data_IF_212996608109
#
_entry.id   IF_212996608109
#
_cell.length_a   1.000
_cell.length_b   1.000
_cell.length_c   1.000
_cell.angle_alpha   90.00
_cell.angle_beta   90.00
_cell.angle_gamma   90.00
#
_symmetry.space_group_name_H-M   'P 1'
#
loop_
_entity.id
_entity.type
_entity.pdbx_description
1 polymer ?
#
# COMPACT_ATOMS: atom_id res chain seq x y z
N UNK A 1 61.62 -96.94 -7.10
CA UNK A 1 61.61 -95.38 -6.40
C UNK A 1 62.01 -95.24 -5.16
N UNK A 2 62.92 -94.47 -4.99
CA UNK A 2 63.57 -94.11 -3.93
C UNK A 2 62.58 -93.32 -3.14
N UNK A 3 61.83 -93.44 -1.81
CA UNK A 3 60.88 -92.28 -1.39
C UNK A 3 61.69 -91.79 -0.55
N UNK A 4 61.93 -90.24 -1.11
CA UNK A 4 63.14 -89.26 -0.49
C UNK A 4 62.20 -88.35 0.70
N UNK A 5 61.68 -89.16 2.02
CA UNK A 5 61.30 -88.66 3.16
C UNK A 5 61.89 -87.05 3.56
N UNK A 6 62.93 -87.05 3.22
CA UNK A 6 64.06 -85.32 2.93
C UNK A 6 63.29 -84.55 2.60
N UNK A 7 62.93 -84.51 1.04
CA UNK A 7 62.84 -83.88 0.34
C UNK A 7 60.90 -83.03 0.56
N UNK A 8 59.94 -84.40 1.06
CA UNK A 8 58.60 -83.73 1.64
C UNK A 8 59.00 -83.07 2.50
N UNK A 9 59.38 -83.14 3.81
CA UNK A 9 59.73 -82.18 4.39
C UNK A 9 60.33 -80.94 4.37
N UNK A 10 61.77 -80.61 3.61
CA UNK A 10 61.76 -79.62 3.32
C UNK A 10 60.53 -78.87 1.85
N UNK A 11 59.73 -79.48 1.31
CA UNK A 11 58.81 -78.71 0.68
C UNK A 11 57.63 -78.38 1.68
N UNK A 12 56.98 -78.91 2.19
CA UNK A 12 56.43 -78.55 3.76
C UNK A 12 56.91 -77.33 4.49
N UNK A 13 58.44 -77.16 4.76
CA UNK A 13 58.99 -75.93 5.38
C UNK A 13 58.76 -75.33 4.57
N UNK A 14 59.11 -75.18 3.14
CA UNK A 14 58.82 -73.86 2.43
C UNK A 14 57.58 -73.45 2.51
N UNK A 15 56.73 -74.32 2.25
CA UNK A 15 55.26 -73.90 2.38
C UNK A 15 54.89 -73.38 3.44
N UNK A 16 55.15 -73.91 4.69
CA UNK A 16 55.18 -73.26 6.00
C UNK A 16 55.86 -71.87 6.00
N UNK A 17 56.61 -71.18 5.46
CA UNK A 17 57.53 -70.12 5.22
C UNK A 17 56.87 -69.22 4.71
N UNK A 18 56.42 -69.78 3.55
CA UNK A 18 55.90 -68.69 2.60
C UNK A 18 54.26 -68.74 2.67
N UNK A 19 53.91 -69.46 3.61
CA UNK A 19 52.18 -68.97 4.40
C UNK A 19 52.28 -67.87 5.10
N UNK A 20 53.63 -67.65 5.84
CA UNK A 20 53.66 -66.97 6.79
C UNK A 20 53.84 -65.40 6.68
N UNK A 21 55.10 -65.88 5.79
CA UNK A 21 55.44 -64.21 4.98
C UNK A 21 54.12 -64.15 3.98
N UNK A 22 53.01 -64.32 3.34
CA UNK A 22 51.91 -64.41 2.93
C UNK A 22 51.08 -63.59 3.79
N UNK A 23 51.06 -64.07 4.70
CA UNK A 23 49.53 -63.76 6.10
C UNK A 23 50.51 -62.39 6.67
N UNK A 24 51.50 -62.47 6.50
CA UNK A 24 52.34 -61.32 7.62
C UNK A 24 52.20 -59.60 6.35
N UNK A 25 52.47 -60.58 5.40
CA UNK A 25 52.51 -59.28 4.42
C UNK A 25 50.50 -58.75 3.72
N UNK A 26 49.81 -60.16 3.74
CA UNK A 26 48.44 -59.28 2.67
C UNK A 26 47.42 -59.19 4.13
N UNK A 27 47.53 -60.01 5.40
CA UNK A 27 46.77 -59.69 6.05
C UNK A 27 46.29 -58.40 6.66
N UNK A 28 47.23 -57.53 6.67
CA UNK A 28 46.70 -56.15 7.15
C UNK A 28 46.02 -55.73 5.83
N UNK A 29 46.53 -55.68 4.79
CA UNK A 29 46.15 -54.58 3.73
C UNK A 29 44.55 -55.43 3.16
N UNK A 30 44.22 -56.36 3.49
CA UNK A 30 42.99 -57.00 2.79
C UNK A 30 42.00 -56.57 4.34
N UNK A 31 42.51 -56.89 5.32
CA UNK A 31 41.36 -56.62 6.36
C UNK A 31 41.78 -54.76 6.50
N UNK A 32 42.05 -53.94 6.04
CA UNK A 32 42.35 -52.77 5.87
C UNK A 32 41.15 -52.25 4.72
N UNK A 33 41.13 -52.43 3.66
CA UNK A 33 40.56 -52.76 2.22
C UNK A 33 39.45 -52.90 2.59
N UNK A 34 38.98 -54.18 3.35
CA UNK A 34 37.80 -54.15 3.57
C UNK A 34 37.01 -53.28 4.47
N UNK A 35 37.72 -53.03 5.88
CA UNK A 35 36.95 -51.65 6.38
C UNK A 35 36.90 -50.17 6.01
N UNK A 36 37.87 -49.89 4.79
CA UNK A 36 37.83 -48.65 4.42
C UNK A 36 36.53 -48.95 3.41
N UNK A 37 35.94 -50.00 2.96
CA UNK A 37 34.81 -50.49 2.23
C UNK A 37 33.87 -50.02 2.95
N UNK A 38 33.81 -50.40 4.41
CA UNK A 38 32.54 -50.78 4.99
C UNK A 38 32.35 -49.28 5.64
N UNK A 39 33.50 -48.51 6.02
CA UNK A 39 33.67 -47.02 6.54
C UNK A 39 32.85 -46.36 5.80
N UNK A 40 33.47 -46.44 4.23
CA UNK A 40 32.82 -45.79 3.20
C UNK A 40 31.14 -46.12 2.96
N UNK A 41 30.46 -47.42 2.91
CA UNK A 41 29.22 -47.33 2.30
C UNK A 41 28.60 -46.62 3.98
N UNK A 42 28.87 -47.14 5.26
CA UNK A 42 28.37 -46.49 6.45
C UNK A 42 28.71 -44.43 6.08
N UNK A 43 29.33 -44.31 5.73
CA UNK A 43 29.55 -42.46 5.43
C UNK A 43 28.63 -42.23 4.30
N UNK A 44 28.51 -42.88 3.19
CA UNK A 44 27.64 -42.76 2.29
C UNK A 44 25.79 -42.70 2.76
N UNK A 45 25.66 -43.65 3.24
CA UNK A 45 24.18 -43.62 4.12
C UNK A 45 23.87 -42.77 5.40
N UNK A 46 25.11 -42.38 6.02
CA UNK A 46 25.43 -41.10 6.54
C UNK A 46 24.47 -39.66 5.76
N UNK A 47 26.09 -39.86 5.10
CA UNK A 47 25.24 -38.38 3.84
C UNK A 47 24.10 -37.87 3.39
N UNK A 48 23.79 -39.24 2.75
CA UNK A 48 22.37 -39.70 2.08
C UNK A 48 21.42 -39.42 3.33
N UNK A 49 21.28 -39.87 4.63
CA UNK A 49 20.08 -39.44 5.22
C UNK A 49 20.00 -38.38 5.83
N UNK A 50 21.06 -37.31 5.94
CA UNK A 50 21.68 -36.22 6.45
C UNK A 50 20.79 -35.23 5.30
N UNK A 51 21.33 -35.61 3.87
CA UNK A 51 20.72 -34.87 2.62
C UNK A 51 19.60 -34.81 2.90
N UNK A 52 18.67 -35.74 2.69
CA UNK A 52 17.36 -36.05 2.97
C UNK A 52 16.77 -35.29 4.25
N UNK A 53 16.90 -35.24 4.94
CA UNK A 53 16.61 -34.22 6.37
C UNK A 53 16.60 -33.38 6.04
N UNK A 54 17.65 -32.90 5.75
CA UNK A 54 18.48 -31.10 5.19
C UNK A 54 17.49 -31.08 4.23
N UNK A 55 16.77 -31.64 3.40
CA UNK A 55 15.95 -31.39 2.13
C UNK A 55 14.74 -31.69 2.55
N UNK A 56 14.15 -32.17 3.65
CA UNK A 56 13.04 -32.10 4.31
C UNK A 56 12.30 -31.18 5.10
N UNK A 57 13.90 -30.62 5.68
CA UNK A 57 13.52 -28.80 6.47
C UNK A 57 13.50 -28.24 5.92
N UNK A 58 14.55 -27.81 5.30
CA UNK A 58 14.34 -26.74 4.05
C UNK A 58 13.39 -26.44 3.06
N UNK A 59 12.32 -27.79 2.70
CA UNK A 59 10.94 -27.98 1.99
C UNK A 59 10.11 -27.16 2.99
N UNK A 60 10.20 -27.89 4.30
CA UNK A 60 9.39 -27.74 5.81
C UNK A 60 9.14 -26.21 5.47
N UNK A 61 10.37 -25.49 5.61
CA UNK A 61 10.86 -23.76 5.94
C UNK A 61 10.31 -23.48 4.85
N UNK A 62 10.17 -23.77 3.43
CA UNK A 62 10.14 -22.70 2.10
C UNK A 62 8.32 -22.62 2.32
N UNK A 63 8.02 -24.03 2.59
CA UNK A 63 6.50 -24.09 2.35
C UNK A 63 5.59 -23.08 3.78
N UNK A 64 6.60 -23.47 4.78
CA UNK A 64 5.97 -21.96 5.96
C UNK A 64 5.97 -20.64 5.50
N UNK A 65 7.38 -20.48 5.10
CA UNK A 65 8.00 -19.22 4.97
C UNK A 65 6.76 -18.78 3.31
N UNK A 66 6.48 -19.94 2.74
CA UNK A 66 5.34 -19.61 1.35
C UNK A 66 3.65 -19.26 1.88
N UNK A 67 3.39 -20.00 2.62
CA UNK A 67 2.50 -19.62 3.76
C UNK A 67 2.44 -18.51 4.77
N UNK A 68 3.60 -18.25 5.19
CA UNK A 68 3.45 -16.75 5.87
C UNK A 68 3.51 -15.13 4.91
N UNK A 69 4.21 -15.49 3.45
CA UNK A 69 3.88 -14.61 2.85
C UNK A 69 3.11 -14.06 1.97
N UNK A 70 1.95 -15.68 1.65
CA UNK A 70 0.29 -14.99 1.33
C UNK A 70 -0.69 -14.53 2.67
N UNK A 71 -0.18 -15.30 3.90
CA UNK A 71 -1.40 -14.32 4.56
C UNK A 71 -0.93 -12.75 4.86
N UNK A 72 0.62 -12.58 4.89
CA UNK A 72 0.97 -11.44 4.61
C UNK A 72 0.80 -10.47 3.71
N UNK A 73 0.19 -10.92 2.49
CA UNK A 73 0.21 -10.55 0.85
C UNK A 73 -1.16 -9.88 1.40
N UNK A 74 -2.21 -11.08 1.95
CA UNK A 74 -3.73 -10.66 1.64
C UNK A 74 -3.93 -10.13 3.20
N UNK A 75 -3.28 -9.80 4.13
CA UNK A 75 -3.87 -8.94 5.08
C UNK A 75 -3.25 -7.45 4.78
N UNK A 76 -2.01 -7.09 4.29
CA UNK A 76 -1.65 -6.17 3.11
C UNK A 76 -3.19 -5.59 1.98
N UNK A 77 -3.84 -6.72 1.63
CA UNK A 77 -4.80 -6.26 0.44
C UNK A 77 -5.77 -5.55 1.35
N UNK A 78 -6.32 -6.95 2.74
CA UNK A 78 -7.48 -6.26 2.85
C UNK A 78 -7.49 -4.53 3.78
N UNK A 79 -6.19 -4.18 4.52
CA UNK A 79 -6.05 -3.30 4.69
C UNK A 79 -6.16 -2.04 3.90
N UNK A 80 -5.83 -2.69 2.62
CA UNK A 80 -5.41 -1.07 1.43
C UNK A 80 -6.79 -1.11 1.28
N UNK A 81 -7.56 -2.05 0.86
CA UNK A 81 -9.12 -2.02 0.64
C UNK A 81 -10.11 -1.19 1.48
N UNK A 82 -9.68 -1.50 3.05
CA UNK A 82 -10.00 -0.89 4.24
C UNK A 82 -10.25 0.76 4.13
N UNK A 83 -8.18 0.94 4.04
CA UNK A 83 -7.89 2.11 3.74
C UNK A 83 -8.69 2.91 2.53
N UNK A 84 -8.49 1.87 1.83
CA UNK A 84 -9.00 2.94 0.32
C UNK A 84 -10.83 3.24 0.89
N UNK A 85 -11.38 2.31 1.10
CA UNK A 85 -12.96 2.61 1.42
C UNK A 85 -13.21 3.68 2.74
N UNK A 86 -12.56 3.71 3.66
CA UNK A 86 -12.12 4.65 4.26
C UNK A 86 -11.87 6.28 3.60
N UNK A 87 -11.51 6.20 2.90
CA UNK A 87 -10.83 7.22 2.35
C UNK A 87 -11.89 7.71 1.59
N UNK A 88 -12.26 6.77 0.88
CA UNK A 88 -13.75 7.34 0.08
C UNK A 88 -14.28 7.92 0.39
N UNK A 89 -15.06 7.32 1.48
CA UNK A 89 -16.05 7.66 2.67
C UNK A 89 -16.20 9.32 2.99
N UNK A 90 -14.49 9.84 3.40
CA UNK A 90 -13.95 10.87 3.83
C UNK A 90 -14.19 11.96 2.57
N UNK A 91 -13.56 11.45 1.01
CA UNK A 91 -13.73 12.22 0.69
C UNK A 91 -15.17 12.42 0.01
N UNK A 92 -15.99 11.86 0.05
CA UNK A 92 -17.58 12.10 -0.09
C UNK A 92 -18.04 12.97 0.63
N UNK A 93 -17.58 12.55 1.67
CA UNK A 93 -18.13 14.02 3.50
C UNK A 93 -17.86 15.07 2.90
N UNK A 94 -16.14 15.09 2.75
CA UNK A 94 -16.11 16.23 2.79
C UNK A 94 -16.83 17.36 1.59
N UNK A 95 -16.97 16.12 0.13
CA UNK A 95 -17.38 16.59 -1.02
C UNK A 95 -18.71 17.25 -0.89
N UNK A 96 -19.45 16.73 -0.06
CA UNK A 96 -21.13 17.14 0.54
C UNK A 96 -21.35 17.99 1.23
N UNK A 97 -20.12 18.04 2.17
CA UNK A 97 -19.68 18.94 3.14
C UNK A 97 -19.70 20.87 2.52
N UNK A 98 -18.24 20.00 1.78
CA UNK A 98 -18.33 21.85 0.17
C UNK A 98 -19.65 21.95 -0.27
N UNK A 99 -20.07 21.08 -1.27
CA UNK A 99 -20.84 21.34 -1.72
C UNK A 99 -21.76 21.94 -1.18
N UNK A 100 -23.02 21.90 0.09
CA UNK A 100 -23.68 22.64 0.85
C UNK A 100 -23.38 23.93 1.55
N UNK A 101 -21.92 24.15 1.78
CA UNK A 101 -21.22 25.42 1.88
C UNK A 101 -21.17 26.44 0.67
N UNK A 102 -20.92 25.70 -0.41
CA UNK A 102 -21.45 26.33 -1.67
C UNK A 102 -22.74 26.94 -2.30
N UNK A 103 -23.65 26.19 -1.94
CA UNK A 103 -24.76 26.34 -2.06
C UNK A 103 -25.11 27.41 -1.39
N UNK A 104 -25.11 27.62 -0.08
CA UNK A 104 -25.35 28.11 1.11
C UNK A 104 -24.73 29.78 0.81
N UNK A 105 -23.03 29.48 0.23
CA UNK A 105 -22.89 30.41 0.00
C UNK A 105 -23.60 31.16 -1.01
N UNK A 106 -24.26 30.66 -2.36
CA UNK A 106 -24.54 30.93 -3.60
C UNK A 106 -26.15 31.40 -3.41
N UNK A 107 -26.78 31.18 -2.09
CA UNK A 107 -28.07 31.57 -1.76
C UNK A 107 -27.83 32.92 -0.97
N UNK A 108 -26.74 32.81 -0.22
CA UNK A 108 -26.65 34.57 0.57
C UNK A 108 -26.17 35.72 -0.64
N UNK A 109 -25.69 35.39 -1.64
CA UNK A 109 -25.05 36.38 -2.54
C UNK A 109 -25.54 36.46 -3.66
N UNK A 110 -26.86 35.61 -3.48
CA UNK A 110 -28.23 35.93 -4.74
C UNK A 110 -29.19 36.69 -3.76
N UNK A 111 -29.28 36.38 -2.74
CA UNK A 111 -29.95 37.46 -1.54
C UNK A 111 -29.83 38.74 -1.23
N UNK A 112 -28.52 38.60 -1.20
CA UNK A 112 -27.72 40.12 -1.17
C UNK A 112 -27.87 40.87 -2.86
N UNK A 113 -27.79 40.54 -3.96
CA UNK A 113 -27.74 40.86 -5.08
C UNK A 113 -29.05 40.77 -5.43
N UNK A 114 -29.91 40.57 -5.16
CA UNK A 114 -31.42 40.90 -4.83
C UNK A 114 -31.91 42.06 -4.55
N UNK A 115 -31.46 42.33 -3.20
CA UNK A 115 -31.68 43.59 -2.21
C UNK A 115 -31.04 44.63 -3.16
N UNK A 116 -29.76 44.52 -3.63
CA UNK A 116 -29.05 45.73 -4.09
C UNK A 116 -29.85 46.43 -5.16
N UNK A 117 -30.29 45.39 -6.41
CA UNK A 117 -30.84 45.54 -7.45
C UNK A 117 -32.49 46.22 -6.87
N UNK A 118 -32.95 45.58 -5.65
CA UNK A 118 -34.42 46.31 -5.24
C UNK A 118 -34.39 47.71 -4.79
N UNK A 119 -33.50 47.95 -4.20
CA UNK A 119 -32.57 49.68 -3.40
C UNK A 119 -32.50 49.99 -4.81
N UNK A 120 -31.78 49.30 -5.76
CA UNK A 120 -31.11 50.09 -7.21
C UNK A 120 -32.77 50.70 -7.55
N UNK A 121 -33.68 49.78 -8.06
CA UNK A 121 -34.78 49.82 -8.42
C UNK A 121 -35.54 51.54 -7.91
N UNK A 122 -35.82 51.31 -6.60
CA UNK A 122 -36.14 52.20 -5.49
C UNK A 122 -35.94 53.98 -5.60
N UNK A 123 -34.38 53.83 -6.07
CA UNK A 123 -33.71 54.96 -6.15
C UNK A 123 -34.07 55.61 -7.49
N UNK A 124 -34.11 54.75 -8.73
CA UNK A 124 -34.53 54.99 -10.10
C UNK A 124 -35.96 55.38 -10.44
N UNK A 125 -36.98 55.03 -9.66
CA UNK A 125 -38.30 55.48 -9.39
C UNK A 125 -38.53 56.31 -8.69
N UNK A 126 -37.76 56.71 -8.35
CA UNK A 126 -37.62 57.60 -6.91
C UNK A 126 -37.55 59.10 -8.20
N UNK A 127 -35.89 58.59 -8.73
CA UNK A 127 -35.96 59.90 -9.87
C UNK A 127 -36.34 60.08 -10.59
N UNK A 128 -37.39 59.14 -10.89
CA UNK A 128 -37.79 59.28 -12.74
C UNK A 128 -39.48 59.99 -11.65
N UNK A 129 -39.79 60.01 -10.64
CA UNK A 129 -41.08 60.06 -9.72
C UNK A 129 -40.82 61.64 -9.22
N UNK A 130 -39.74 62.15 -8.87
CA UNK A 130 -39.45 63.35 -9.04
C UNK A 130 -39.13 63.77 -9.92
N UNK A 131 -38.36 63.52 -11.10
CA UNK A 131 -38.15 64.59 -12.86
C UNK A 131 -39.71 64.87 -12.98
N UNK A 132 -40.67 63.65 -13.10
CA UNK A 132 -41.92 63.81 -13.34
C UNK A 132 -42.61 65.02 -12.71
N UNK A 133 -42.79 65.24 -11.60
CA UNK A 133 -43.05 65.99 -10.57
C UNK A 133 -42.86 67.62 -11.04
N UNK A 134 -41.17 67.41 -10.70
CA UNK A 134 -40.64 68.56 -11.68
C UNK A 134 -41.41 69.12 -12.99
N UNK A 135 -41.44 68.09 -13.86
CA UNK A 135 -41.95 68.70 -15.17
C UNK A 135 -43.39 69.05 -14.95
N UNK A 136 -44.40 68.41 -14.39
CA UNK A 136 -45.96 69.14 -14.07
C UNK A 136 -45.80 70.18 -13.66
N UNK A 137 -45.13 70.49 -12.37
CA UNK A 137 -44.71 71.42 -11.95
C UNK A 137 -44.41 72.77 -12.60
N UNK A 138 -43.22 72.83 -13.43
CA UNK A 138 -43.31 73.72 -14.83
C UNK A 138 -44.27 73.83 -15.87
N UNK A 139 -45.09 72.92 -16.21
CA UNK A 139 -46.56 73.37 -16.81
C UNK A 139 -47.61 73.63 -16.37
N UNK A 140 -47.69 73.42 -14.96
CA UNK A 140 -48.72 74.19 -14.22
C UNK A 140 -48.58 75.51 -13.63
N UNK A 141 -47.18 75.96 -13.47
CA UNK A 141 -47.10 77.08 -12.65
C UNK A 141 -47.50 78.32 -12.98
N UNK A 142 -48.90 79.57 -12.73
CA UNK A 142 -48.98 80.71 -13.06
C UNK A 142 -48.59 81.27 -12.67
N UNK A 143 -48.74 82.47 -13.31
CA UNK A 143 -47.74 83.64 -12.73
C UNK A 143 -48.75 84.41 -11.12
N UNK A 144 -49.63 84.00 -11.22
CA UNK A 144 -50.07 84.15 -9.62
C UNK A 144 -49.54 82.82 -8.47
N UNK A 145 -49.76 81.73 -9.22
CA UNK A 145 -48.53 80.38 -8.28
C UNK A 145 -46.99 81.12 -7.50
N UNK A 146 -46.62 81.80 -8.91
CA UNK A 146 -45.02 82.35 -8.40
C UNK A 146 -44.86 83.88 -7.17
N UNK A 147 -46.26 84.46 -7.07
CA UNK A 147 -46.77 85.18 -6.28
C UNK A 147 -46.99 84.79 -4.65
N UNK A 148 -47.65 83.66 -4.54
CA UNK A 148 -47.99 83.06 -3.43
C UNK A 148 -46.93 82.72 -2.80
N UNK A 149 -46.06 81.66 -3.56
CA UNK A 149 -44.74 81.13 -2.91
C UNK A 149 -44.19 82.08 -2.48
N UNK A 150 -44.12 83.30 -3.39
CA UNK A 150 -42.86 84.45 -2.96
C UNK A 150 -43.31 85.14 -1.70
N UNK A 151 -44.72 85.66 -1.66
CA UNK A 151 -44.99 85.53 -0.03
C UNK A 151 -44.99 84.92 1.28
N UNK A 152 -45.08 83.57 1.10
CA UNK A 152 -45.18 82.41 2.14
C UNK A 152 -43.74 82.20 2.44
N UNK A 153 -42.70 82.60 1.54
CA UNK A 153 -41.18 82.77 1.70
C UNK A 153 -40.65 83.82 2.46
N UNK A 154 -40.94 85.12 2.53
CA UNK A 154 -41.32 86.19 2.94
C UNK A 154 -41.52 86.06 4.40
N UNK A 155 -42.76 85.05 4.53
CA UNK A 155 -43.72 85.06 5.70
C UNK A 155 -43.08 84.35 6.88
N UNK A 156 -41.87 83.50 6.13
CA UNK A 156 -41.36 82.47 6.77
C UNK A 156 -40.01 82.70 7.44
N UNK A 157 -39.40 83.89 7.03
CA UNK A 157 -38.18 83.93 6.79
C UNK A 157 -38.34 85.45 7.62
N UNK A 158 -39.10 86.19 7.53
CA UNK A 158 -39.64 87.84 8.51
C UNK A 158 -40.14 87.33 9.62
#
# INVERSE_FOLDING_TARGET
MTFHWIDIVEHILNIIVLFVILRALLYKPVLSFMKKREQGFEKQRQDINHDMESAQKLKSEYENSLAGARSEAQETIREGVQRADTSAKEILEKAEQEGKALLAQAREQAQREQREVETAMKNEVTALAVGLATKILEREISLEDNREIIEQYFSKVG
#
